data_IF_982450100638
#
_entry.id   IF_982450100638
#
_cell.length_a   1.000
_cell.length_b   1.000
_cell.length_c   1.000
_cell.angle_alpha   90.00
_cell.angle_beta   90.00
_cell.angle_gamma   90.00
#
_symmetry.space_group_name_H-M   'P 1'
#
loop_
_entity.id
_entity.type
_entity.pdbx_description
1 polymer ?
#
# COMPACT_ATOMS: atom_id res chain seq x y z
N UNK A 1 30.82 -40.59 3.93
CA UNK A 1 30.60 -39.49 3.29
C UNK A 1 29.13 -38.69 3.61
N UNK A 2 29.56 -37.46 4.57
CA UNK A 2 28.93 -36.63 4.45
C UNK A 2 27.95 -36.00 3.12
N UNK A 3 26.58 -36.69 3.17
CA UNK A 3 25.58 -36.27 2.09
C UNK A 3 25.07 -35.38 2.71
N UNK A 4 25.45 -34.31 1.78
CA UNK A 4 24.71 -32.61 2.28
C UNK A 4 23.55 -32.68 1.75
N UNK A 5 22.50 -32.83 2.25
CA UNK A 5 20.94 -32.89 2.00
C UNK A 5 21.24 -31.07 0.99
N UNK A 6 19.63 -31.71 0.08
CA UNK A 6 19.47 -30.63 -1.02
C UNK A 6 18.61 -29.15 0.37
N UNK A 7 19.53 -28.29 0.04
CA UNK A 7 18.77 -26.78 0.66
C UNK A 7 17.24 -26.69 0.03
N UNK A 8 16.65 -25.76 1.44
CA UNK A 8 14.96 -25.69 0.92
C UNK A 8 14.63 -24.99 -0.58
N UNK A 9 15.48 -23.96 -1.08
CA UNK A 9 15.66 -22.85 -2.30
C UNK A 9 15.57 -23.95 -3.38
N UNK A 10 17.05 -24.96 -3.54
CA UNK A 10 16.69 -25.72 -4.43
C UNK A 10 15.96 -26.86 -4.84
N UNK A 11 14.46 -27.04 -3.04
CA UNK A 11 13.60 -27.86 -3.55
C UNK A 11 12.50 -27.15 -3.89
N UNK A 12 11.95 -25.86 -3.82
CA UNK A 12 11.17 -25.04 -3.96
C UNK A 12 11.74 -25.16 -5.54
N UNK A 13 12.49 -24.65 -5.92
CA UNK A 13 12.90 -23.97 -7.66
C UNK A 13 12.67 -25.57 -8.38
N UNK A 14 13.18 -26.75 -8.18
CA UNK A 14 12.73 -27.91 -8.29
C UNK A 14 11.26 -28.24 -8.71
N UNK A 15 10.61 -27.89 -7.84
CA UNK A 15 8.85 -27.93 -7.69
C UNK A 15 8.87 -27.32 -8.81
N UNK A 16 8.92 -25.72 -8.78
CA UNK A 16 8.68 -24.85 -9.33
C UNK A 16 9.16 -24.87 -11.04
N UNK A 17 10.01 -25.73 -11.42
CA UNK A 17 10.27 -26.15 -12.93
C UNK A 17 12.01 -24.69 -12.93
N UNK A 18 11.93 -24.05 -11.91
CA UNK A 18 13.20 -22.60 -12.09
C UNK A 18 14.65 -23.48 -12.09
N UNK A 19 14.76 -25.11 -11.96
CA UNK A 19 16.24 -25.22 -12.12
C UNK A 19 16.33 -26.04 -13.57
N UNK A 20 17.54 -24.98 -13.74
CA UNK A 20 18.23 -25.81 -15.11
C UNK A 20 18.45 -27.10 -15.45
N UNK A 21 18.24 -27.84 -16.54
CA UNK A 21 17.76 -29.62 -16.37
C UNK A 21 19.38 -30.01 -15.58
N UNK A 22 20.66 -29.79 -16.32
CA UNK A 22 21.76 -30.31 -15.42
C UNK A 22 21.92 -30.25 -13.73
N UNK A 23 21.15 -29.16 -13.23
CA UNK A 23 20.95 -29.04 -11.77
C UNK A 23 19.84 -29.68 -11.71
N UNK A 24 18.78 -29.95 -11.86
CA UNK A 24 17.39 -30.18 -11.83
C UNK A 24 17.88 -31.93 -11.76
N UNK A 25 18.46 -32.60 -12.99
CA UNK A 25 18.90 -33.94 -12.55
C UNK A 25 19.83 -34.69 -11.78
N UNK A 26 20.94 -33.42 -11.36
CA UNK A 26 21.49 -33.44 -10.09
C UNK A 26 20.77 -34.16 -8.67
N UNK A 27 19.59 -32.95 -8.66
CA UNK A 27 18.48 -32.99 -7.54
C UNK A 27 17.94 -34.36 -7.39
N UNK A 28 17.23 -34.52 -8.84
CA UNK A 28 16.42 -35.97 -9.08
C UNK A 28 17.47 -37.47 -8.38
N UNK A 29 18.72 -37.03 -8.58
CA UNK A 29 19.36 -38.43 -8.84
C UNK A 29 19.96 -38.26 -7.01
N UNK A 30 20.04 -37.35 -6.51
CA UNK A 30 19.93 -37.35 -5.18
C UNK A 30 18.43 -38.01 -4.35
N UNK A 31 17.88 -37.07 -4.82
CA UNK A 31 16.38 -37.75 -4.38
C UNK A 31 16.12 -39.07 -4.94
N UNK A 32 16.47 -40.20 -5.61
CA UNK A 32 16.44 -40.91 -5.37
C UNK A 32 17.32 -41.95 -4.27
N UNK A 33 18.48 -41.72 -4.29
CA UNK A 33 19.29 -42.25 -3.02
C UNK A 33 18.91 -41.72 -1.58
N UNK A 34 18.21 -40.73 -1.46
CA UNK A 34 17.77 -39.54 0.00
C UNK A 34 16.41 -39.83 0.45
N UNK A 35 16.10 -40.39 1.56
CA UNK A 35 14.72 -40.99 1.97
C UNK A 35 14.44 -39.72 2.92
N UNK A 36 15.35 -39.02 3.58
CA UNK A 36 14.97 -37.52 3.97
C UNK A 36 15.05 -36.10 3.23
N UNK A 37 15.38 -36.22 1.88
CA UNK A 37 15.12 -35.22 0.83
C UNK A 37 14.12 -35.16 0.52
N UNK A 38 13.37 -36.85 0.03
CA UNK A 38 12.28 -36.79 0.04
C UNK A 38 10.99 -36.55 0.32
N UNK A 39 11.62 -36.99 1.71
CA UNK A 39 10.27 -36.76 2.72
C UNK A 39 10.18 -35.04 3.28
N UNK A 40 11.31 -33.96 2.48
CA UNK A 40 10.95 -32.89 2.58
C UNK A 40 10.43 -32.13 1.81
N UNK A 41 10.89 -32.78 -0.08
CA UNK A 41 10.21 -32.60 -1.37
C UNK A 41 8.37 -32.73 -0.86
N UNK A 42 8.31 -34.31 -0.85
CA UNK A 42 6.91 -34.49 0.01
C UNK A 42 6.31 -33.34 1.23
N UNK A 43 6.67 -33.01 2.10
CA UNK A 43 6.23 -32.42 2.75
C UNK A 43 5.61 -30.55 2.41
N UNK A 44 7.51 -30.26 1.27
CA UNK A 44 7.02 -28.71 0.36
C UNK A 44 5.54 -29.05 -0.76
N UNK A 45 5.48 -30.08 -0.99
CA UNK A 45 4.26 -30.29 -1.63
C UNK A 45 2.83 -30.28 -1.32
N UNK A 46 2.81 -30.91 0.10
CA UNK A 46 1.99 -30.62 1.04
C UNK A 46 1.20 -29.22 0.95
N UNK A 47 2.46 -28.59 1.65
CA UNK A 47 2.18 -26.94 2.14
C UNK A 47 1.45 -26.16 0.79
N UNK A 48 2.21 -26.63 -0.27
CA UNK A 48 1.57 -25.69 -1.74
C UNK A 48 0.06 -25.53 -1.78
N UNK A 49 -0.04 -27.56 -1.38
CA UNK A 49 -1.43 -28.34 -2.14
C UNK A 49 -2.19 -27.30 -1.21
N UNK A 50 -1.59 -27.09 0.30
CA UNK A 50 -2.79 -26.61 1.05
C UNK A 50 -2.96 -25.17 0.38
N UNK A 51 -1.83 -24.12 0.23
CA UNK A 51 -1.84 -22.89 -0.01
C UNK A 51 -2.92 -22.60 -1.09
N UNK A 52 -2.83 -23.71 -2.27
CA UNK A 52 -4.05 -23.25 -3.50
C UNK A 52 -4.91 -24.29 -3.11
N UNK A 53 -5.54 -24.93 -2.43
CA UNK A 53 -6.65 -25.25 -1.20
C UNK A 53 -7.35 -23.68 -0.66
N UNK A 54 -6.77 -22.93 -0.27
CA UNK A 54 -7.17 -21.67 0.26
C UNK A 54 -7.28 -20.75 -0.93
N UNK A 55 -6.58 -20.46 -1.69
CA UNK A 55 -6.54 -19.54 -3.05
C UNK A 55 -7.59 -19.71 -3.57
N UNK A 56 -7.46 -21.23 -3.90
CA UNK A 56 -9.26 -21.50 -4.43
C UNK A 56 -10.67 -21.15 -4.00
N UNK A 57 -10.45 -20.60 -2.77
CA UNK A 57 -11.81 -20.35 -1.78
C UNK A 57 -12.04 -19.28 -2.05
N UNK A 58 -10.70 -18.38 -2.05
CA UNK A 58 -10.78 -16.77 -2.98
C UNK A 58 -11.43 -16.81 -4.40
N UNK A 59 -11.26 -17.08 -4.64
CA UNK A 59 -11.61 -17.72 -6.46
C UNK A 59 -13.42 -17.88 -6.71
N UNK A 60 -13.98 -17.08 -6.02
CA UNK A 60 -15.25 -16.90 -6.63
C UNK A 60 -15.35 -16.17 -7.86
N UNK A 61 -16.33 -16.87 -8.73
CA UNK A 61 -16.73 -15.21 -9.87
C UNK A 61 -17.10 -14.11 -9.57
N UNK A 62 -16.16 -13.21 -9.81
CA UNK A 62 -16.54 -11.93 -10.06
C UNK A 62 -18.00 -11.17 -9.87
N UNK A 63 -18.67 -10.70 -8.86
CA UNK A 63 -20.37 -10.74 -9.64
C UNK A 63 -20.46 -9.88 -10.92
N UNK A 64 -21.41 -10.63 -11.67
CA UNK A 64 -21.41 -9.53 -12.86
C UNK A 64 -22.21 -8.12 -12.62
N UNK A 65 -21.68 -7.42 -12.51
CA UNK A 65 -22.42 -6.29 -12.22
C UNK A 65 -23.13 -5.58 -14.02
N UNK A 66 -23.97 -5.49 -14.27
CA UNK A 66 -24.19 -5.40 -15.42
C UNK A 66 -24.16 -3.63 -15.78
N UNK A 67 -24.03 -3.63 -17.08
CA UNK A 67 -23.75 -1.76 -17.14
C UNK A 67 -24.53 -0.87 -17.06
N UNK A 68 -26.15 -1.78 -17.26
CA UNK A 68 -27.72 -1.15 -16.59
C UNK A 68 -27.69 -0.64 -14.97
N UNK A 69 -26.73 -1.59 -14.15
CA UNK A 69 -26.88 -1.39 -12.90
C UNK A 69 -25.74 -0.74 -12.47
N UNK A 70 -24.82 -0.16 -12.86
CA UNK A 70 -24.29 0.84 -13.24
C UNK A 70 -24.19 2.06 -13.45
N UNK A 71 -25.39 1.76 -14.87
CA UNK A 71 -26.00 3.60 -15.67
C UNK A 71 -26.78 4.19 -14.38
N UNK A 72 -27.96 2.83 -13.97
CA UNK A 72 -28.89 3.39 -12.88
C UNK A 72 -28.30 4.11 -11.49
N UNK A 73 -27.52 3.31 -11.30
CA UNK A 73 -26.49 3.75 -10.31
C UNK A 73 -26.09 5.67 -10.42
N UNK A 74 -25.48 5.77 -11.28
CA UNK A 74 -24.84 6.61 -11.79
C UNK A 74 -26.23 8.25 -12.17
N UNK A 75 -27.43 7.58 -12.53
CA UNK A 75 -28.53 8.95 -12.93
C UNK A 75 -29.54 8.57 -11.39
N UNK A 76 -28.35 8.70 -10.10
CA UNK A 76 -29.27 9.01 -8.75
C UNK A 76 -28.57 10.12 -8.84
N UNK A 77 -29.44 11.08 -9.03
CA UNK A 77 -29.67 12.82 -8.92
C UNK A 77 -29.26 12.64 -7.33
N UNK A 78 -27.76 12.70 -6.46
CA UNK A 78 -27.53 13.00 -5.74
C UNK A 78 -25.92 14.30 -5.58
N UNK A 79 -25.79 15.20 -5.71
CA UNK A 79 -24.64 15.94 -4.81
C UNK A 79 -24.15 16.92 -6.65
N UNK A 80 -23.60 17.61 -6.31
CA UNK A 80 -22.72 18.18 -7.42
C UNK A 80 -21.28 18.14 -7.06
N UNK A 81 -20.82 16.99 -6.71
CA UNK A 81 -19.55 16.75 -6.48
C UNK A 81 -19.70 15.62 -7.66
N UNK A 82 -20.76 15.13 -8.23
CA UNK A 82 -20.49 13.96 -9.35
C UNK A 82 -19.82 14.62 -10.53
N UNK A 83 -19.94 15.87 -10.98
CA UNK A 83 -19.30 16.11 -12.59
C UNK A 83 -17.59 16.31 -12.12
N UNK A 84 -16.95 16.43 -11.30
CA UNK A 84 -15.78 15.98 -11.14
C UNK A 84 -15.19 14.69 -11.12
N UNK A 85 -15.63 14.00 -10.59
CA UNK A 85 -15.76 12.37 -10.86
C UNK A 85 -15.12 11.72 -12.24
N UNK A 86 -16.80 12.47 -13.17
CA UNK A 86 -16.72 11.55 -14.44
C UNK A 86 -15.53 11.91 -15.56
N UNK A 87 -14.73 12.77 -15.52
CA UNK A 87 -13.39 12.99 -16.23
C UNK A 87 -12.55 12.11 -16.49
N UNK A 88 -12.28 11.74 -14.88
CA UNK A 88 -11.39 10.68 -14.79
C UNK A 88 -11.91 9.59 -15.28
N UNK A 89 -13.03 9.13 -14.76
CA UNK A 89 -13.11 7.51 -15.26
C UNK A 89 -13.24 7.15 -16.74
N UNK A 90 -13.87 8.43 -17.60
CA UNK A 90 -13.69 8.23 -19.14
C UNK A 90 -12.13 8.27 -19.56
N UNK A 91 -11.55 9.25 -19.14
CA UNK A 91 -9.84 8.47 -19.19
C UNK A 91 -9.36 7.17 -18.96
N UNK A 92 -9.30 6.69 -18.44
CA UNK A 92 -9.33 5.34 -17.74
C UNK A 92 -9.87 4.18 -18.05
N UNK A 93 -11.07 4.81 -18.90
CA UNK A 93 -11.94 3.60 -19.68
C UNK A 93 -11.24 3.37 -21.24
N UNK A 94 -10.94 4.73 -21.56
CA UNK A 94 -9.80 4.60 -22.95
C UNK A 94 -8.76 4.16 -22.63
N UNK A 95 -8.13 3.87 -21.76
CA UNK A 95 -6.73 3.48 -21.42
C UNK A 95 -6.87 1.58 -21.79
N UNK A 96 -8.08 1.13 -21.19
CA UNK A 96 -8.48 -0.37 -20.99
C UNK A 96 -8.62 -1.26 -21.94
N UNK A 97 -9.59 -0.85 -23.09
CA UNK A 97 -9.67 -1.58 -24.01
C UNK A 97 -8.46 -2.34 -25.68
N UNK A 98 -7.56 -1.65 -25.17
CA UNK A 98 -6.21 -2.11 -25.99
C UNK A 98 -5.54 -2.88 -25.46
N UNK A 99 -5.25 -3.82 -24.24
CA UNK A 99 -5.06 -4.12 -23.74
C UNK A 99 -4.91 -6.14 -24.04
N UNK A 100 -5.92 -6.44 -24.56
CA UNK A 100 -6.66 -7.39 -24.92
C UNK A 100 -6.66 -8.43 -26.29
N UNK A 101 -5.42 -7.65 -27.22
CA UNK A 101 -4.73 -8.12 -28.77
C UNK A 101 -3.99 -8.79 -28.80
N UNK A 102 -3.65 -10.25 -29.17
CA UNK A 102 -2.52 -11.08 -29.11
C UNK A 102 -1.83 -10.59 -30.69
N UNK A 103 -0.55 -9.91 -30.28
CA UNK A 103 -0.39 -9.39 -31.92
C UNK A 103 0.22 -7.77 -32.69
N UNK A 104 0.22 -7.23 -30.73
CA UNK A 104 0.37 -5.74 -30.69
C UNK A 104 1.89 -5.09 -31.32
N UNK A 105 1.66 -4.26 -32.62
CA UNK A 105 3.14 -3.63 -32.64
C UNK A 105 3.87 -2.87 -31.60
N UNK A 106 3.40 -2.98 -30.79
CA UNK A 106 4.00 -1.58 -29.44
C UNK A 106 5.06 -1.20 -29.77
N UNK A 107 6.45 -1.89 -29.51
CA UNK A 107 8.26 -1.37 -29.61
C UNK A 107 7.84 -0.07 -30.65
N UNK A 108 7.63 0.12 -31.71
CA UNK A 108 7.67 1.25 -32.78
C UNK A 108 6.98 2.76 -31.85
N UNK A 109 5.86 2.55 -31.93
CA UNK A 109 4.74 3.45 -31.50
C UNK A 109 5.11 4.51 -30.71
N UNK A 110 6.05 3.43 -29.23
CA UNK A 110 6.36 4.04 -28.24
C UNK A 110 7.90 4.60 -28.94
N UNK A 111 8.73 4.85 -29.53
CA UNK A 111 9.91 5.43 -29.90
C UNK A 111 9.36 6.77 -30.69
N UNK A 112 8.46 6.35 -31.75
CA UNK A 112 7.58 7.67 -32.38
C UNK A 112 7.08 8.49 -31.56
N UNK A 113 6.83 8.33 -30.56
CA UNK A 113 6.35 9.17 -29.62
C UNK A 113 7.16 9.98 -28.49
N UNK A 114 8.25 9.23 -28.21
CA UNK A 114 9.72 9.90 -27.53
C UNK A 114 10.28 10.69 -28.35
N UNK A 115 10.13 10.57 -29.85
CA UNK A 115 10.89 11.45 -30.39
C UNK A 115 10.52 12.60 -31.20
N UNK A 116 8.99 12.28 -31.45
CA UNK A 116 8.68 13.45 -31.26
C UNK A 116 7.95 14.75 -30.28
N UNK A 117 8.27 13.89 -28.71
CA UNK A 117 8.18 14.82 -27.70
C UNK A 117 9.09 15.26 -27.47
N UNK A 118 10.66 15.12 -27.98
CA UNK A 118 11.35 16.13 -28.24
C UNK A 118 11.93 16.79 -28.89
N UNK A 119 10.88 17.78 -29.92
CA UNK A 119 11.08 18.22 -30.90
C UNK A 119 9.91 19.12 -31.28
N UNK A 120 9.38 19.92 -30.68
CA UNK A 120 9.18 21.22 -31.11
C UNK A 120 8.47 22.23 -29.54
N UNK A 121 9.64 23.19 -29.43
CA UNK A 121 9.55 24.15 -28.65
C UNK A 121 7.95 25.32 -28.56
N UNK A 122 6.71 25.81 -28.18
CA UNK A 122 5.45 26.33 -28.89
C UNK A 122 5.67 28.01 -27.66
N UNK A 123 6.06 28.74 -28.13
CA UNK A 123 6.02 30.27 -27.60
C UNK A 123 4.90 30.11 -26.19
N UNK A 124 5.70 30.80 -25.01
CA UNK A 124 5.38 30.18 -23.83
C UNK A 124 4.04 31.11 -23.53
N UNK A 125 2.64 31.38 -23.06
CA UNK A 125 2.44 32.19 -21.84
C UNK A 125 3.39 32.82 -21.03
N UNK A 126 3.32 33.98 -20.34
CA UNK A 126 3.69 34.10 -19.08
C UNK A 126 4.13 33.22 -18.10
N UNK A 127 4.92 33.17 -17.52
CA UNK A 127 5.26 31.61 -16.92
C UNK A 127 4.23 32.20 -15.32
N UNK A 128 2.87 31.55 -15.44
CA UNK A 128 2.28 31.72 -13.80
C UNK A 128 3.74 30.86 -13.38
N UNK A 129 4.11 31.00 -11.86
CA UNK A 129 4.95 30.60 -11.55
C UNK A 129 4.68 29.19 -10.44
N UNK A 130 4.87 28.20 -11.32
CA UNK A 130 4.81 27.18 -10.61
C UNK A 130 5.98 27.02 -9.09
N UNK A 131 4.67 27.24 -8.21
CA UNK A 131 4.98 26.22 -6.86
C UNK A 131 5.50 25.31 -6.71
N UNK A 132 6.60 24.75 -6.44
CA UNK A 132 7.31 23.68 -6.45
C UNK A 132 6.37 22.60 -5.76
N UNK A 133 5.33 21.47 -6.00
CA UNK A 133 4.72 20.97 -5.52
C UNK A 133 4.92 20.16 -4.49
N UNK A 134 4.79 20.15 -3.59
CA UNK A 134 5.19 19.31 -1.98
C UNK A 134 4.29 18.07 -2.35
N UNK A 135 5.59 17.00 -2.15
CA UNK A 135 5.10 15.65 -2.85
C UNK A 135 4.83 15.23 -1.32
N UNK A 136 3.35 15.03 -1.56
CA UNK A 136 2.49 14.89 0.18
C UNK A 136 2.27 13.32 -0.42
N UNK A 137 3.20 12.40 0.86
CA UNK A 137 2.91 10.68 0.53
C UNK A 137 1.76 10.74 1.93
N UNK A 138 1.03 9.54 1.82
CA UNK A 138 0.01 9.46 2.59
C UNK A 138 -0.46 7.72 2.81
N UNK A 139 -0.80 7.59 3.81
CA UNK A 139 -1.31 6.23 4.44
C UNK A 139 -3.15 6.45 4.68
N UNK A 140 -4.36 5.56 3.95
CA UNK A 140 -5.80 5.18 4.75
C UNK A 140 -5.76 4.29 4.86
N UNK A 141 -5.83 3.51 6.26
CA UNK A 141 -6.69 2.45 7.04
C UNK A 141 -7.17 2.10 7.54
N UNK A 142 -8.47 0.98 7.31
CA UNK A 142 -9.52 0.52 8.43
C UNK A 142 -9.17 0.02 9.80
N UNK A 143 -9.14 1.19 10.77
CA UNK A 143 -9.06 0.58 12.09
C UNK A 143 -9.63 -0.56 12.77
N UNK A 144 -9.11 -1.60 13.43
CA UNK A 144 -9.36 -2.48 13.80
C UNK A 144 -10.33 -2.48 15.19
N UNK A 145 -9.95 -3.36 16.02
CA UNK A 145 -10.19 -3.13 17.43
C UNK A 145 -9.29 -2.49 17.85
N UNK A 146 -7.99 -2.63 17.66
CA UNK A 146 -7.04 -1.66 18.10
C UNK A 146 -6.13 -0.98 17.36
N UNK A 147 -5.61 0.59 16.96
CA UNK A 147 -4.65 0.49 16.09
C UNK A 147 -3.78 1.34 17.36
N UNK A 148 -2.40 0.92 16.57
CA UNK A 148 -1.23 1.98 16.83
C UNK A 148 -0.05 2.58 16.18
N UNK A 149 -0.30 3.87 16.10
CA UNK A 149 0.72 5.12 15.15
C UNK A 149 1.69 4.98 15.65
N UNK A 150 2.99 4.16 15.34
CA UNK A 150 4.12 4.47 15.45
C UNK A 150 5.19 5.41 14.58
N UNK A 151 5.63 6.46 15.52
CA UNK A 151 6.46 7.58 14.77
C UNK A 151 8.06 6.84 15.66
N UNK A 152 8.61 5.94 14.31
CA UNK A 152 10.13 5.44 14.85
C UNK A 152 11.11 6.91 15.10
N UNK A 153 11.45 7.72 13.97
CA UNK A 153 11.78 8.72 13.68
C UNK A 153 11.88 9.58 15.16
N UNK A 154 12.36 10.15 15.49
CA UNK A 154 12.30 11.32 16.58
C UNK A 154 12.96 12.27 15.99
N UNK A 155 11.59 13.37 15.37
CA UNK A 155 12.02 14.61 14.92
C UNK A 155 12.15 15.78 15.99
N UNK A 156 13.42 16.10 16.24
CA UNK A 156 13.33 17.61 17.22
C UNK A 156 12.12 18.43 17.08
N UNK A 157 11.52 18.40 16.12
CA UNK A 157 10.72 19.83 15.57
C UNK A 157 9.62 19.12 15.01
N UNK A 158 9.47 17.68 14.77
CA UNK A 158 8.09 17.35 14.59
C UNK A 158 6.78 17.52 15.03
N UNK A 159 6.08 17.73 14.23
CA UNK A 159 4.10 18.31 14.94
C UNK A 159 3.52 17.78 13.92
N UNK A 160 2.37 16.19 14.46
CA UNK A 160 1.25 15.95 14.18
C UNK A 160 0.00 16.66 14.72
N UNK A 161 -0.85 17.29 13.65
CA UNK A 161 -1.89 17.52 13.93
C UNK A 161 -2.78 16.20 13.88
N UNK A 162 -4.00 16.22 14.87
CA UNK A 162 -5.05 15.08 14.92
C UNK A 162 -6.63 16.03 15.14
N UNK A 163 -7.15 15.22 14.09
CA UNK A 163 -8.55 15.58 14.40
C UNK A 163 -9.47 14.53 14.43
N UNK A 164 -10.53 14.51 14.71
CA UNK A 164 -11.35 13.25 15.00
C UNK A 164 -12.38 13.56 13.94
N UNK A 165 -12.59 12.24 12.80
CA UNK A 165 -13.54 12.87 11.95
C UNK A 165 -14.55 12.01 11.84
N UNK A 166 -16.02 11.65 10.73
CA UNK A 166 -16.51 11.14 10.72
C UNK A 166 -16.82 9.74 9.56
N UNK A 167 -15.37 9.94 8.92
CA UNK A 167 -14.82 8.83 8.00
C UNK A 167 -14.68 7.41 8.74
N UNK A 168 -14.61 6.43 7.74
CA UNK A 168 -14.09 5.63 8.01
C UNK A 168 -12.74 4.55 8.19
N UNK A 169 -12.24 5.56 7.75
CA UNK A 169 -10.50 5.39 7.43
C UNK A 169 -9.64 6.06 8.57
N UNK A 170 -8.44 5.68 9.10
CA UNK A 170 -7.33 6.69 9.84
C UNK A 170 -6.52 6.80 8.54
N UNK A 171 -6.31 8.38 8.70
CA UNK A 171 -5.83 9.12 7.57
C UNK A 171 -4.64 9.58 7.83
N UNK A 172 -3.12 9.01 7.89
CA UNK A 172 -1.97 9.75 7.66
C UNK A 172 -1.69 10.23 6.45
N UNK A 173 -1.06 11.68 6.68
CA UNK A 173 -0.68 12.49 5.61
C UNK A 173 0.64 12.93 6.48
N UNK A 174 1.86 12.84 5.54
CA UNK A 174 3.45 14.03 5.64
C UNK A 174 2.95 15.56 4.89
N UNK A 175 3.20 16.51 5.64
CA UNK A 175 2.86 17.48 5.04
C UNK A 175 4.39 18.33 4.51
N UNK A 176 5.29 17.99 4.55
CA UNK A 176 6.86 19.24 4.38
C UNK A 176 7.69 17.84 4.05
N UNK A 177 7.95 16.63 4.79
CA UNK A 177 8.86 15.96 4.17
C UNK A 177 8.13 14.01 4.08
N UNK A 178 8.64 13.52 2.46
CA UNK A 178 8.31 12.29 2.77
C UNK A 178 8.73 11.23 4.13
N UNK A 179 7.25 10.72 4.05
CA UNK A 179 7.68 9.57 5.22
C UNK A 179 7.14 8.16 4.31
N UNK A 180 7.81 7.76 4.97
CA UNK A 180 7.66 5.74 4.50
C UNK A 180 6.48 5.74 5.74
N UNK A 181 5.33 4.75 5.24
CA UNK A 181 4.41 4.25 6.17
C UNK A 181 4.82 2.78 5.54
N UNK A 182 4.50 1.75 7.01
CA UNK A 182 4.40 0.00 6.95
C UNK A 182 3.19 0.21 7.36
N UNK A 183 2.55 -0.89 6.34
CA UNK A 183 1.06 -1.13 8.17
C UNK A 183 1.41 -2.77 7.94
N UNK A 184 0.83 -2.57 9.27
CA UNK A 184 0.97 -4.37 10.23
C UNK A 184 -0.49 -4.39 10.70
N UNK A 185 -1.03 -5.61 10.91
CA UNK A 185 -2.24 -5.62 11.56
C UNK A 185 -3.06 -5.17 12.40
N UNK A 186 -2.63 -4.25 13.34
CA UNK A 186 -2.87 -3.61 14.11
C UNK A 186 -1.74 -2.15 14.78
N UNK A 187 -0.91 -2.30 13.53
CA UNK A 187 -0.06 -0.94 13.58
C UNK A 187 0.53 0.13 12.08
N UNK A 188 0.71 0.48 12.40
CA UNK A 188 1.03 2.07 11.59
C UNK A 188 2.44 2.49 11.88
N UNK A 189 3.57 2.12 11.27
CA UNK A 189 4.63 2.36 11.95
C UNK A 189 5.01 3.77 10.56
N UNK A 190 5.22 4.41 11.15
CA UNK A 190 5.77 6.15 10.22
C UNK A 190 7.08 6.48 10.42
N UNK A 191 8.01 6.43 9.28
CA UNK A 191 9.24 6.51 9.39
C UNK A 191 9.29 8.18 8.57
N UNK A 192 9.72 9.13 8.92
CA UNK A 192 10.28 10.22 8.42
C UNK A 192 11.39 10.58 7.89
N UNK A 193 11.88 11.12 7.19
CA UNK A 193 13.18 11.48 7.01
C UNK A 193 13.03 12.89 6.87
N UNK A 194 13.73 13.32 8.23
CA UNK A 194 13.94 15.04 7.81
C UNK A 194 13.98 15.43 9.48
N UNK A 195 14.23 16.84 9.92
CA UNK A 195 14.07 17.26 11.04
C UNK A 195 13.27 17.70 11.60
N UNK A 196 12.31 18.32 10.89
CA UNK A 196 10.96 18.82 11.25
C UNK A 196 9.55 18.71 10.46
N UNK A 197 9.01 17.36 10.44
CA UNK A 197 8.57 16.48 9.65
C UNK A 197 6.72 17.00 10.50
N UNK A 198 6.40 17.65 9.57
CA UNK A 198 4.27 17.63 9.98
C UNK A 198 3.69 16.73 9.33
N UNK A 199 2.74 16.65 10.14
CA UNK A 199 1.79 15.35 10.00
C UNK A 199 0.31 15.59 10.37
N UNK A 200 -0.49 15.22 9.21
CA UNK A 200 -1.80 15.12 9.62
C UNK A 200 -2.24 13.92 9.83
N UNK A 201 -2.85 13.60 10.82
CA UNK A 201 -3.94 12.34 11.24
C UNK A 201 -5.14 12.33 11.96
N UNK A 202 -6.15 11.93 10.46
CA UNK A 202 -7.41 12.08 10.91
C UNK A 202 -7.89 10.55 11.91
N UNK A 203 -8.83 10.65 12.92
CA UNK A 203 -8.98 9.03 13.33
C UNK A 203 -10.32 9.37 12.99
N UNK A 204 -11.09 8.09 12.93
CA UNK A 204 -12.89 7.79 12.94
C UNK A 204 -13.01 7.64 14.54
N UNK A 205 -14.09 8.96 14.41
CA UNK A 205 -14.98 8.64 15.70
C UNK A 205 -15.46 7.20 16.23
N UNK A 206 -15.69 6.71 15.14
CA UNK A 206 -15.92 5.45 15.58
C UNK A 206 -15.25 4.20 16.21
N UNK A 207 -13.93 4.24 15.51
CA UNK A 207 -12.64 3.84 16.12
C UNK A 207 -12.96 3.36 17.26
N UNK A 208 -12.64 1.71 17.75
CA UNK A 208 -12.69 1.57 19.18
C UNK A 208 -11.68 1.86 19.82
N UNK A 209 -10.57 1.56 19.23
CA UNK A 209 -8.96 2.32 20.32
C UNK A 209 -7.99 3.08 18.80
N UNK A 210 -7.13 4.11 19.46
CA UNK A 210 -6.57 4.30 18.39
C UNK A 210 -5.45 4.93 19.75
N UNK A 211 -4.18 4.64 19.44
CA UNK A 211 -2.82 5.08 20.19
C UNK A 211 -1.72 5.85 19.40
N UNK A 212 -1.41 6.57 19.58
CA UNK A 212 -0.31 7.30 18.65
C UNK A 212 0.72 7.25 19.50
N UNK A 213 2.51 6.64 19.30
CA UNK A 213 3.13 6.52 19.65
C UNK A 213 4.63 7.44 19.39
N UNK A 214 5.33 7.99 19.96
CA UNK A 214 6.33 8.44 19.57
C UNK A 214 7.98 7.62 19.96
N UNK A 215 8.36 6.84 19.25
CA UNK A 215 9.18 5.86 19.93
C UNK A 215 8.41 5.34 20.96
N UNK A 216 8.72 5.12 22.54
CA UNK A 216 7.97 4.55 23.40
C UNK A 216 7.34 5.17 23.86
N UNK A 217 7.27 6.15 24.04
CA UNK A 217 5.91 7.26 24.61
C UNK A 217 5.30 7.08 23.61
N UNK A 218 3.53 6.53 24.85
CA UNK A 218 2.63 7.41 24.36
C UNK A 218 2.40 8.89 24.45
N UNK A 219 1.75 9.74 23.10
CA UNK A 219 1.52 10.78 23.11
C UNK A 219 -0.20 11.12 22.90
N UNK A 220 -0.77 10.05 22.55
CA UNK A 220 -2.10 10.13 22.47
C UNK A 220 -2.83 9.31 22.55
N UNK A 221 -4.05 8.87 23.70
CA UNK A 221 -5.25 7.15 23.12
C UNK A 221 -6.01 8.01 23.26
N UNK A 222 -6.99 7.54 22.05
CA UNK A 222 -8.28 7.44 21.96
C UNK A 222 -8.99 5.78 22.26
N UNK A 223 -10.03 6.08 23.38
CA UNK A 223 -10.66 4.63 23.74
C UNK A 223 -12.45 5.10 23.53
N UNK A 224 -12.76 4.76 22.28
CA UNK A 224 -14.33 5.22 22.38
C UNK A 224 -14.05 6.92 21.91
N UNK A 225 -14.99 7.15 22.53
CA UNK A 225 -14.99 8.67 22.39
C UNK A 225 -14.22 9.34 23.40
N UNK A 226 -13.71 8.87 24.76
CA UNK A 226 -12.59 9.54 25.21
C UNK A 226 -11.13 9.87 24.07
N UNK A 227 -10.66 11.22 24.97
CA UNK A 227 -9.31 10.96 24.41
C UNK A 227 -8.38 11.61 25.10
N UNK A 228 -7.02 11.09 25.74
CA UNK A 228 -6.51 11.06 26.38
C UNK A 228 -4.86 11.75 26.28
N UNK A 229 -4.30 12.68 26.32
CA UNK A 229 -3.43 13.69 25.66
C UNK A 229 -2.99 14.56 26.54
N UNK A 230 -1.55 14.65 26.75
CA UNK A 230 -0.94 16.07 27.44
C UNK A 230 -1.26 17.36 26.59
N UNK A 231 -1.44 17.20 24.94
CA UNK A 231 -1.69 18.37 24.55
C UNK A 231 -3.26 18.88 24.57
N UNK A 232 -3.41 20.26 24.52
CA UNK A 232 -4.57 20.70 24.88
C UNK A 232 -5.31 20.82 23.43
N UNK A 233 -6.73 20.50 23.28
CA UNK A 233 -7.36 20.81 22.51
C UNK A 233 -7.99 22.11 21.89
N UNK A 234 -7.44 22.60 20.43
CA UNK A 234 -7.69 23.94 19.73
C UNK A 234 -8.78 23.73 19.97
N UNK A 235 -9.46 25.47 19.32
CA UNK A 235 -11.08 25.47 19.24
C UNK A 235 -11.69 24.73 18.36
N UNK A 236 -11.13 23.86 17.55
CA UNK A 236 -11.52 23.19 16.60
C UNK A 236 -11.88 21.37 16.89
N UNK A 237 -11.14 21.48 17.61
CA UNK A 237 -10.80 20.38 18.74
C UNK A 237 -10.00 19.25 18.00
N UNK A 238 -9.02 19.41 17.03
CA UNK A 238 -7.81 19.23 16.99
C UNK A 238 -6.94 19.07 17.93
N UNK A 239 -5.93 18.40 17.99
CA UNK A 239 -4.96 18.34 18.95
C UNK A 239 -3.86 18.34 18.17
N UNK A 240 -2.34 19.25 18.32
CA UNK A 240 -1.32 19.30 18.30
C UNK A 240 -0.22 19.05 18.89
N UNK A 241 0.21 17.52 18.19
CA UNK A 241 1.21 16.51 19.03
C UNK A 241 2.64 16.74 19.06
N UNK A 242 3.36 16.94 19.96
CA UNK A 242 5.27 17.29 19.23
C UNK A 242 5.28 15.75 19.47
N UNK A 243 6.45 15.73 18.20
CA UNK A 243 6.88 14.40 17.79
C UNK A 243 8.18 14.11 18.02
N UNK A 244 8.25 14.99 19.53
CA UNK A 244 10.05 15.08 20.07
C UNK A 244 9.95 13.89 20.75
N UNK A 245 10.91 13.28 20.89
CA UNK A 245 11.83 12.36 22.06
C UNK A 245 11.49 12.67 23.53
N UNK A 246 10.92 11.84 24.89
CA UNK A 246 10.89 11.82 25.54
C UNK A 246 12.13 12.31 26.18
N UNK A 247 12.59 13.28 27.00
CA UNK A 247 13.36 13.65 28.07
C UNK A 247 13.54 12.42 29.04
#
# INVERSE_FOLDING_TARGET
MHLRHVDDERIQRLLHGELASPAADLVRDHLAGCAECRARVAQAQREEGELHALLRHLDHPLPRVGAEAVAARARVPGSAWGWRAAGILLALAAAGVAYAAPGSPLPGWVDEVITRLKGAEPAAPPPRPRVAGQSVSGIALRPGQDLAIVFVSTHADGQATVTLTDEAEVLVRALTDPATFTSELDRLVVDGHGAAGRFEIRIPRAAPRVEIRVGDRRVLLKEGARVSTSAPADASGSYLLPLRPGL
#
